data_IF_725016176835
#
_entry.id   IF_725016176835
#
_cell.length_a   1.000
_cell.length_b   1.000
_cell.length_c   1.000
_cell.angle_alpha   90.00
_cell.angle_beta   90.00
_cell.angle_gamma   90.00
#
_symmetry.space_group_name_H-M   'P 1'
#
loop_
_entity.id
_entity.type
_entity.pdbx_description
1 polymer ?
#
# COMPACT_ATOMS: atom_id res chain seq x y z
N UNK A 1 18.57 -36.08 0.98
CA UNK A 1 16.92 -35.97 0.13
C UNK A 1 16.40 -34.88 1.29
N UNK A 2 16.72 -33.70 1.88
CA UNK A 2 15.75 -33.07 2.81
C UNK A 2 14.61 -32.40 1.68
N UNK A 3 13.79 -33.00 1.76
CA UNK A 3 12.14 -32.61 1.37
C UNK A 3 11.27 -31.60 2.00
N UNK A 4 12.35 -30.24 1.62
CA UNK A 4 11.70 -29.20 2.50
C UNK A 4 9.90 -29.06 2.25
N UNK A 5 8.99 -29.50 3.58
CA UNK A 5 7.47 -29.75 2.98
C UNK A 5 7.11 -28.16 2.72
N UNK A 6 5.99 -27.96 1.95
CA UNK A 6 5.62 -26.93 1.04
C UNK A 6 4.93 -26.25 2.25
N UNK A 7 5.47 -24.86 2.47
CA UNK A 7 4.77 -23.99 3.69
C UNK A 7 3.41 -24.13 3.61
N UNK A 8 2.80 -24.49 4.82
CA UNK A 8 1.15 -24.64 5.00
C UNK A 8 0.49 -23.49 4.36
N UNK A 9 0.02 -23.88 3.66
CA UNK A 9 -0.82 -22.96 2.79
C UNK A 9 -1.94 -22.44 3.92
N UNK A 10 -1.66 -21.29 4.33
CA UNK A 10 -2.79 -20.42 5.84
C UNK A 10 -3.95 -21.07 5.51
N UNK A 11 -4.40 -21.85 6.22
CA UNK A 11 -5.90 -22.64 6.31
C UNK A 11 -6.73 -21.34 6.40
N UNK A 12 -7.02 -20.64 5.65
CA UNK A 12 -8.39 -19.53 5.64
C UNK A 12 -9.74 -19.93 6.27
N UNK A 13 -10.29 -19.95 7.15
CA UNK A 13 -10.66 -20.12 8.46
C UNK A 13 -12.23 -21.08 7.80
N UNK A 14 -12.57 -21.75 8.03
CA UNK A 14 -13.64 -22.13 7.57
C UNK A 14 -15.26 -21.48 7.58
N UNK A 15 -15.20 -20.68 8.66
CA UNK A 15 -16.37 -19.48 8.18
C UNK A 15 -16.14 -18.09 7.10
N UNK A 16 -15.01 -18.23 6.28
CA UNK A 16 -14.96 -17.24 5.26
C UNK A 16 -14.98 -17.65 4.22
N UNK A 17 -15.24 -19.31 3.84
CA UNK A 17 -15.92 -19.70 2.92
C UNK A 17 -17.81 -19.79 2.76
N UNK A 18 -18.12 -18.80 3.91
CA UNK A 18 -19.55 -18.77 4.37
C UNK A 18 -19.79 -17.13 3.81
N UNK A 19 -18.80 -16.45 3.46
CA UNK A 19 -19.03 -14.92 3.34
C UNK A 19 -19.28 -14.69 1.98
N UNK A 20 -20.10 -13.40 1.48
CA UNK A 20 -20.32 -12.98 0.45
C UNK A 20 -19.45 -12.78 -0.52
N UNK A 21 -18.79 -12.95 -1.45
CA UNK A 21 -17.78 -12.91 -2.33
C UNK A 21 -18.70 -11.19 -2.32
N UNK A 22 -17.49 -10.31 -1.80
CA UNK A 22 -17.45 -8.61 -2.09
C UNK A 22 -16.97 -8.31 -3.62
N UNK A 23 -17.36 -7.57 -4.43
CA UNK A 23 -16.73 -7.18 -5.47
C UNK A 23 -15.94 -6.02 -5.28
N UNK A 24 -14.77 -6.36 -6.28
CA UNK A 24 -13.40 -5.56 -6.01
C UNK A 24 -14.36 -3.85 -6.60
N UNK A 25 -13.52 -3.00 -5.70
CA UNK A 25 -13.69 -1.39 -6.28
C UNK A 25 -13.24 -1.06 -7.48
N UNK A 26 -14.02 -0.19 -8.44
CA UNK A 26 -13.56 -0.23 -9.46
C UNK A 26 -12.90 0.87 -9.38
N UNK A 27 -11.74 1.29 -10.52
CA UNK A 27 -10.90 2.37 -10.88
C UNK A 27 -11.79 3.23 -11.12
N UNK A 28 -11.64 4.41 -11.39
CA UNK A 28 -12.71 6.08 -11.92
C UNK A 28 -11.60 6.88 -11.90
N UNK A 29 -10.64 7.37 -13.00
CA UNK A 29 -9.29 8.48 -13.18
C UNK A 29 -10.05 9.69 -13.06
N UNK A 30 -11.64 9.64 -13.49
CA UNK A 30 -11.64 11.30 -13.48
C UNK A 30 -12.45 11.03 -11.70
N UNK A 31 -12.33 10.84 -10.58
CA UNK A 31 -12.90 10.83 -9.39
C UNK A 31 -14.53 11.25 -9.03
N UNK A 32 -15.49 10.55 -10.34
CA UNK A 32 -16.88 11.11 -10.27
C UNK A 32 -17.52 10.30 -9.92
N UNK A 33 -17.33 8.99 -9.57
CA UNK A 33 -17.63 7.64 -8.68
C UNK A 33 -17.49 7.88 -7.61
N UNK A 34 -18.41 7.81 -6.34
CA UNK A 34 -18.38 8.07 -4.99
C UNK A 34 -17.86 6.39 -4.43
N UNK A 35 -18.01 5.51 -5.03
CA UNK A 35 -17.43 4.08 -4.64
C UNK A 35 -16.72 3.60 -5.61
N UNK A 36 -15.85 4.60 -6.33
CA UNK A 36 -14.14 4.05 -7.21
C UNK A 36 -13.18 4.43 -6.47
N UNK A 37 -11.86 3.71 -6.69
CA UNK A 37 -10.73 4.28 -6.25
C UNK A 37 -10.74 5.13 -7.34
N UNK A 38 -10.41 6.25 -6.89
CA UNK A 38 -9.96 8.03 -7.71
C UNK A 38 -8.55 7.62 -8.87
N UNK A 39 -8.38 6.97 -9.23
CA UNK A 39 -6.98 6.38 -10.14
C UNK A 39 -7.32 6.05 -11.29
N UNK A 40 -6.53 5.63 -12.08
CA UNK A 40 -6.53 4.66 -12.98
C UNK A 40 -6.11 3.47 -13.57
N UNK A 41 -6.32 2.99 -13.64
CA UNK A 41 -6.17 0.65 -13.38
C UNK A 41 -4.63 1.16 -14.23
N UNK A 42 -4.26 1.25 -15.07
CA UNK A 42 -2.64 1.74 -15.61
C UNK A 42 -1.86 1.74 -14.82
N UNK A 43 -2.31 3.23 -13.34
CA UNK A 43 -1.38 4.05 -13.25
C UNK A 43 -1.41 3.02 -11.74
N UNK A 44 -1.83 2.32 -11.15
CA UNK A 44 -2.00 1.16 -9.92
C UNK A 44 -1.00 0.23 -10.51
N UNK A 45 -1.10 -0.11 -11.80
CA UNK A 45 0.12 -1.52 -12.33
C UNK A 45 1.31 -0.84 -12.63
N UNK A 46 1.25 0.67 -13.07
CA UNK A 46 2.98 1.06 -13.18
C UNK A 46 3.60 1.19 -11.34
N UNK A 47 2.54 1.49 -11.00
CA UNK A 47 3.14 1.68 -9.09
C UNK A 47 3.27 0.33 -8.88
N UNK A 48 2.96 -1.06 -9.08
CA UNK A 48 3.15 -2.16 -8.53
C UNK A 48 3.77 -2.62 -8.99
N UNK A 49 4.02 -3.00 -10.65
CA UNK A 49 5.24 -3.40 -11.40
C UNK A 49 6.56 -2.59 -10.67
N UNK A 50 7.16 -0.96 -10.91
CA UNK A 50 7.85 -0.35 -10.55
C UNK A 50 8.33 -0.46 -8.69
N UNK A 51 7.93 -0.62 -7.96
CA UNK A 51 7.98 -1.43 -6.62
C UNK A 51 8.24 -2.25 -6.72
N UNK A 52 7.83 -3.86 -7.19
CA UNK A 52 8.66 -4.94 -6.92
C UNK A 52 9.72 -5.25 -7.65
N UNK A 53 10.03 -4.44 -8.66
CA UNK A 53 10.94 -4.18 -9.52
C UNK A 53 12.41 -3.44 -8.65
N UNK A 54 12.32 -2.33 -7.91
CA UNK A 54 12.53 -1.67 -6.90
C UNK A 54 13.47 -2.49 -5.86
N UNK A 55 12.17 -3.53 -5.63
CA UNK A 55 12.63 -3.97 -4.01
C UNK A 55 13.41 -5.43 -4.24
N UNK A 56 14.03 -5.57 -5.53
CA UNK A 56 14.44 -7.38 -6.36
C UNK A 56 15.65 -6.52 -7.13
N UNK A 57 17.09 -5.48 -6.29
CA UNK A 57 17.98 -5.23 -6.89
C UNK A 57 18.64 -6.69 -7.84
N UNK A 58 18.42 -7.59 -7.28
CA UNK A 58 19.00 -8.63 -8.00
C UNK A 58 18.69 -9.42 -9.11
N UNK A 59 17.40 -9.47 -9.54
CA UNK A 59 17.21 -8.92 -10.89
C UNK A 59 17.46 -8.77 -12.17
N UNK A 60 17.39 -9.33 -13.18
CA UNK A 60 17.22 -8.75 -14.64
C UNK A 60 15.94 -7.40 -14.63
N UNK A 61 16.83 -6.42 -14.89
CA UNK A 61 15.46 -5.63 -15.34
C UNK A 61 15.45 -4.62 -13.89
N UNK A 62 16.39 -4.65 -12.61
CA UNK A 62 16.21 -3.42 -11.66
C UNK A 62 16.17 -1.89 -12.60
N UNK A 63 14.60 -1.80 -12.16
CA UNK A 63 14.50 -0.02 -13.35
C UNK A 63 15.24 1.14 -11.79
N UNK A 64 16.01 1.55 -11.82
CA UNK A 64 16.48 2.77 -10.74
C UNK A 64 15.93 4.20 -11.63
N UNK A 65 15.27 3.89 -12.65
CA UNK A 65 15.03 5.50 -13.16
C UNK A 65 13.84 5.72 -13.18
N UNK A 66 12.48 4.57 -13.21
CA UNK A 66 10.66 5.69 -13.60
C UNK A 66 10.68 5.84 -12.12
N UNK A 67 10.64 6.48 -12.04
CA UNK A 67 9.38 7.37 -11.11
C UNK A 67 8.21 7.00 -11.55
N UNK A 68 6.80 6.27 -10.86
CA UNK A 68 5.59 6.43 -11.01
C UNK A 68 4.70 7.34 -10.76
N UNK A 69 4.24 8.05 -11.85
CA UNK A 69 3.86 9.54 -12.25
C UNK A 69 2.91 9.51 -10.93
N UNK A 70 2.12 8.57 -10.70
CA UNK A 70 1.22 8.59 -9.08
C UNK A 70 2.13 8.83 -8.18
N UNK A 71 3.02 9.24 -7.30
CA UNK A 71 4.03 8.92 -6.39
C UNK A 71 4.16 10.55 -6.32
N UNK A 72 4.33 11.24 -7.54
CA UNK A 72 4.87 12.75 -8.05
C UNK A 72 3.43 13.63 -7.38
N UNK A 73 2.34 12.81 -7.74
CA UNK A 73 1.28 13.33 -7.87
C UNK A 73 0.19 13.70 -6.62
N UNK A 74 0.55 12.40 -5.49
CA UNK A 74 0.44 12.20 -4.58
C UNK A 74 1.48 13.06 -3.50
N UNK A 75 2.35 13.29 -4.15
CA UNK A 75 3.78 13.78 -3.32
C UNK A 75 4.14 13.54 -2.41
N UNK A 76 4.59 12.11 -2.82
CA UNK A 76 5.18 11.37 -2.38
C UNK A 76 6.81 10.98 -3.10
N UNK A 77 7.40 10.87 -1.73
CA UNK A 77 9.32 10.79 -2.29
C UNK A 77 9.14 9.21 -2.62
N UNK A 78 10.13 9.14 -3.79
CA UNK A 78 10.08 7.59 -4.03
C UNK A 78 10.76 6.88 -3.68
N UNK A 79 11.72 7.03 -2.69
CA UNK A 79 13.10 6.36 -2.53
C UNK A 79 12.43 5.94 -0.97
N UNK A 80 12.03 7.21 -0.40
CA UNK A 80 11.40 6.64 1.13
C UNK A 80 9.83 5.73 0.94
N UNK A 81 8.82 6.19 0.07
CA UNK A 81 8.21 5.34 -0.60
C UNK A 81 8.42 3.64 -0.49
N UNK A 82 9.13 3.50 -1.30
CA UNK A 82 10.13 2.30 -2.04
C UNK A 82 10.47 1.67 -0.73
N UNK A 83 11.81 2.16 0.31
CA UNK A 83 12.19 1.67 1.34
C UNK A 83 11.04 1.32 2.60
N UNK A 84 9.82 2.12 2.58
CA UNK A 84 8.84 2.20 3.45
C UNK A 84 7.97 0.19 3.10
N UNK A 85 7.86 0.69 1.36
CA UNK A 85 7.02 -0.90 1.38
C UNK A 85 7.12 -1.85 1.65
N UNK A 86 8.00 -2.41 2.14
CA UNK A 86 7.86 -3.89 2.52
C UNK A 86 7.81 -3.94 3.48
N UNK A 87 7.48 -2.96 4.57
CA UNK A 87 7.73 -2.87 6.09
C UNK A 87 6.27 -2.30 6.05
N UNK A 88 5.40 -1.61 5.44
CA UNK A 88 4.19 -0.55 5.47
C UNK A 88 3.13 -1.15 6.16
N UNK A 89 2.97 -2.62 5.98
CA UNK A 89 1.80 -3.44 6.76
C UNK A 89 2.34 -3.67 8.53
N UNK A 90 3.38 -3.94 8.52
CA UNK A 90 4.20 -3.93 9.81
C UNK A 90 4.13 -2.83 10.76
N UNK A 91 4.16 -1.34 9.74
CA UNK A 91 4.55 -0.17 10.59
C UNK A 91 3.19 0.18 11.07
N UNK A 92 2.22 0.20 10.03
CA UNK A 92 1.14 0.94 9.88
C UNK A 92 -0.14 0.03 10.67
N UNK A 93 -0.09 -1.24 10.77
CA UNK A 93 -1.13 -2.24 11.38
C UNK A 93 -2.19 -2.22 10.68
N UNK A 94 -3.34 -1.44 10.81
CA UNK A 94 -4.82 -1.34 10.63
C UNK A 94 -5.25 -0.19 9.60
N UNK A 95 -4.54 0.51 9.36
CA UNK A 95 -4.94 1.53 8.39
C UNK A 95 -3.49 2.68 8.14
N UNK A 96 -3.19 2.76 6.81
CA UNK A 96 -2.19 3.67 6.20
C UNK A 96 -2.24 5.24 5.65
N UNK A 97 -1.54 6.37 5.79
CA UNK A 97 -2.01 7.53 5.56
C UNK A 97 -1.36 8.46 6.23
N UNK A 98 -1.99 9.70 5.51
CA UNK A 98 -1.03 11.24 6.28
C UNK A 98 -1.51 11.07 7.69
N UNK A 99 -0.98 11.91 8.74
CA UNK A 99 -0.93 11.79 9.90
C UNK A 99 -2.68 12.48 10.08
N UNK A 100 -2.76 13.22 9.48
CA UNK A 100 -4.06 14.10 9.16
C UNK A 100 -5.49 12.82 9.40
N UNK A 101 -5.00 12.32 7.93
CA UNK A 101 -5.93 11.13 8.21
C UNK A 101 -6.11 9.98 9.05
N UNK A 102 -4.80 9.80 9.89
CA UNK A 102 -5.01 8.75 10.84
C UNK A 102 -5.56 9.41 11.74
N UNK A 103 -4.93 10.61 12.37
CA UNK A 103 -6.15 11.28 13.28
C UNK A 103 -7.52 11.49 13.37
N UNK A 104 -8.06 11.54 12.12
CA UNK A 104 -9.33 11.81 11.32
C UNK A 104 -10.31 10.10 11.74
N UNK A 105 -9.51 9.07 11.08
CA UNK A 105 -9.84 7.73 11.08
C UNK A 105 -9.78 7.41 12.73
N UNK A 106 -8.65 7.63 13.47
CA UNK A 106 -9.28 7.18 15.03
C UNK A 106 -10.15 7.71 15.39
N UNK A 107 -10.69 9.28 15.49
CA UNK A 107 -11.74 9.28 16.08
C UNK A 107 -12.94 8.89 15.42
N UNK A 108 -12.81 8.74 14.14
CA UNK A 108 -14.46 8.21 13.57
C UNK A 108 -14.35 6.63 14.01
N UNK A 109 -13.41 5.77 14.83
CA UNK A 109 -13.13 4.63 14.72
C UNK A 109 -13.82 4.92 16.36
N UNK A 110 -13.62 6.05 17.42
CA UNK A 110 -13.94 5.74 18.78
C UNK A 110 -12.77 5.14 19.23
N UNK A 111 -11.26 4.94 18.59
CA UNK A 111 -10.13 4.70 18.94
C UNK A 111 -9.06 5.55 19.63
N UNK A 112 -8.50 4.88 20.88
CA UNK A 112 -8.04 5.67 21.37
C UNK A 112 -6.25 5.75 20.93
N UNK A 113 -5.74 5.21 20.36
CA UNK A 113 -5.03 5.43 19.21
C UNK A 113 -4.78 4.43 17.82
N UNK A 114 -3.87 5.02 16.64
CA UNK A 114 -3.52 4.08 15.57
C UNK A 114 -2.50 3.93 15.47
N UNK A 115 -1.80 2.82 15.02
CA UNK A 115 -0.50 2.77 14.86
C UNK A 115 0.52 3.82 13.71
N UNK A 116 1.61 4.00 13.47
CA UNK A 116 1.99 3.84 12.36
C UNK A 116 1.76 5.41 12.07
N UNK A 117 1.67 6.58 13.36
CA UNK A 117 1.95 8.32 12.95
C UNK A 117 3.43 8.21 12.60
N UNK A 118 4.55 7.91 13.23
CA UNK A 118 5.97 7.88 13.00
C UNK A 118 6.11 7.86 11.72
N UNK A 119 6.04 6.65 11.44
CA UNK A 119 5.78 6.10 9.29
C UNK A 119 5.14 6.77 8.69
N UNK A 120 3.82 7.69 8.83
CA UNK A 120 3.21 8.36 8.55
C UNK A 120 3.89 9.74 8.11
N UNK A 121 4.57 10.31 8.85
CA UNK A 121 5.49 11.60 9.35
C UNK A 121 6.43 11.48 7.85
N UNK A 122 7.19 10.28 8.07
CA UNK A 122 8.47 9.78 7.24
C UNK A 122 7.84 9.83 6.27
N UNK A 123 6.93 9.09 5.73
CA UNK A 123 6.30 8.74 4.16
C UNK A 123 5.64 9.95 3.67
N UNK A 124 4.57 10.81 4.39
CA UNK A 124 3.50 11.36 3.61
C UNK A 124 4.00 12.98 3.84
N UNK A 125 4.90 13.10 5.25
CA UNK A 125 4.55 14.26 4.96
C UNK A 125 6.13 14.82 4.23
N UNK A 126 6.23 15.89 2.97
CA UNK A 126 7.49 15.74 2.69
C UNK A 126 8.35 17.16 3.23
N UNK A 127 9.51 16.72 3.58
CA UNK A 127 10.41 17.57 3.65
C UNK A 127 10.76 18.24 3.01
N UNK A 128 9.81 19.52 3.33
CA UNK A 128 10.63 20.66 2.19
C UNK A 128 11.63 21.38 2.78
N UNK A 129 12.92 20.76 2.24
CA UNK A 129 14.27 21.49 1.86
C UNK A 129 14.08 22.95 1.83
#
# INVERSE_FOLDING_TARGET
>A
MDEAAPPAAASVLAWCDSLPLQPLMPFDATAQLSNAIPLAFEEYLELVETTGRCQRPDKRGAMRERVPKLLERLNIEPETFIAASTTLLKRFGSAVGTPASLTARCAARQARHLRGMRAAREVFERRVA
#
